data_IF_280409310844
#
_entry.id   IF_280409310844
#
_cell.length_a   1.000
_cell.length_b   1.000
_cell.length_c   1.000
_cell.angle_alpha   90.00
_cell.angle_beta   90.00
_cell.angle_gamma   90.00
#
_symmetry.space_group_name_H-M   'P 1'
#
loop_
_entity.id
_entity.type
_entity.pdbx_description
1 polymer ?
#
# COMPACT_ATOMS: atom_id res chain seq x y z
N UNK A 1 -9.92 20.29 41.06
CA UNK A 1 -8.71 20.05 39.67
C UNK A 1 -8.39 19.04 39.72
N UNK A 2 -8.83 17.78 39.12
CA UNK A 2 -8.06 16.69 38.57
C UNK A 2 -7.03 16.92 37.37
N UNK A 3 -5.76 16.72 37.87
CA UNK A 3 -4.83 16.66 36.38
C UNK A 3 -5.13 15.08 35.90
N UNK A 4 -5.06 15.12 34.19
CA UNK A 4 -4.95 14.07 33.29
C UNK A 4 -3.57 13.96 33.42
N UNK A 5 -3.09 12.94 33.39
CA UNK A 5 -1.70 12.91 33.24
C UNK A 5 -1.50 12.19 31.89
N UNK A 6 -0.53 12.85 31.15
CA UNK A 6 0.03 12.55 29.48
C UNK A 6 0.19 10.86 29.32
N UNK A 7 -0.01 10.32 28.02
CA UNK A 7 -0.48 9.10 27.65
C UNK A 7 0.69 8.05 27.91
N UNK A 8 2.21 9.09 27.58
CA UNK A 8 2.73 7.94 27.72
C UNK A 8 3.32 7.68 29.26
N UNK A 9 2.87 8.28 30.16
CA UNK A 9 2.93 7.46 31.74
C UNK A 9 1.89 6.90 31.93
N UNK A 10 0.60 6.83 31.40
CA UNK A 10 -0.29 5.59 31.26
C UNK A 10 0.06 4.31 31.02
N UNK A 11 1.38 4.34 29.65
CA UNK A 11 1.93 3.09 29.10
C UNK A 11 3.11 2.78 30.22
N UNK A 12 3.36 3.54 30.25
CA UNK A 12 4.74 3.15 31.66
C UNK A 12 3.71 2.72 33.03
N UNK A 13 2.87 2.88 33.45
CA UNK A 13 1.98 2.03 34.68
C UNK A 13 1.86 0.66 33.97
N UNK A 14 1.76 0.86 33.18
CA UNK A 14 0.87 -0.64 32.01
C UNK A 14 1.93 -1.56 32.25
N UNK A 15 3.04 -0.77 31.67
CA UNK A 15 4.21 -2.01 31.16
C UNK A 15 4.90 -2.06 32.50
N UNK A 16 4.94 -0.92 33.58
CA UNK A 16 5.31 -1.95 35.11
C UNK A 16 4.13 -2.51 36.04
N UNK A 17 3.08 -2.59 35.78
CA UNK A 17 2.20 -3.23 35.95
C UNK A 17 2.53 -5.02 35.95
N UNK A 18 2.65 -4.91 34.16
CA UNK A 18 2.83 -6.35 33.22
C UNK A 18 3.93 -6.70 33.82
N UNK A 19 5.21 -6.00 33.92
CA UNK A 19 6.30 -6.72 35.12
C UNK A 19 6.29 -7.21 35.84
N UNK A 20 5.21 -6.24 36.93
CA UNK A 20 5.14 -6.57 38.53
C UNK A 20 4.44 -7.99 38.22
N UNK A 21 3.35 -8.17 37.50
CA UNK A 21 2.21 -9.07 37.59
C UNK A 21 3.30 -10.66 36.67
N UNK A 22 4.04 -10.29 35.40
CA UNK A 22 4.87 -11.32 35.06
C UNK A 22 6.35 -11.85 36.18
N UNK A 23 6.79 -10.70 37.23
CA UNK A 23 7.40 -11.22 37.95
C UNK A 23 6.85 -11.90 39.46
N UNK A 24 5.72 -11.02 39.67
CA UNK A 24 4.77 -12.53 40.94
C UNK A 24 4.48 -13.77 40.49
N UNK A 25 4.24 -14.14 38.88
CA UNK A 25 3.99 -15.18 38.46
C UNK A 25 5.23 -16.46 38.02
N UNK A 26 6.55 -16.03 38.08
CA UNK A 26 7.66 -16.21 38.08
C UNK A 26 7.96 -17.09 39.42
N UNK A 27 7.30 -16.78 40.03
CA UNK A 27 7.67 -16.93 41.54
C UNK A 27 6.93 -18.40 41.81
N UNK A 28 5.81 -18.63 41.03
CA UNK A 28 4.88 -20.28 40.91
C UNK A 28 5.89 -21.19 40.00
N UNK A 29 6.16 -22.35 41.01
CA UNK A 29 6.95 -22.98 40.22
C UNK A 29 6.61 -23.95 38.35
N UNK A 30 7.77 -23.62 37.52
CA UNK A 30 7.99 -24.40 36.29
C UNK A 30 6.42 -25.30 36.17
N UNK A 31 5.76 -24.63 34.87
CA UNK A 31 5.60 -25.67 33.53
C UNK A 31 4.29 -24.83 33.45
N UNK A 32 4.73 -24.49 31.95
CA UNK A 32 4.08 -23.70 30.92
C UNK A 32 4.88 -22.83 29.68
N UNK A 33 5.73 -22.83 29.65
CA UNK A 33 6.55 -22.26 28.75
C UNK A 33 6.03 -22.50 27.06
N UNK A 34 4.76 -23.25 26.67
CA UNK A 34 4.06 -23.57 25.73
C UNK A 34 2.91 -22.25 25.36
N UNK A 35 2.06 -21.72 26.96
CA UNK A 35 1.20 -21.35 27.20
C UNK A 35 1.00 -19.62 27.21
N UNK A 36 2.30 -19.60 27.80
CA UNK A 36 2.82 -17.94 27.28
C UNK A 36 2.95 -17.53 25.95
N UNK A 37 3.11 -18.09 25.04
CA UNK A 37 3.42 -17.50 23.82
C UNK A 37 1.67 -17.67 23.27
N UNK A 38 1.04 -18.82 23.43
CA UNK A 38 0.02 -18.51 23.32
C UNK A 38 -1.02 -18.05 23.51
N UNK A 39 -1.00 -17.44 24.43
CA UNK A 39 -1.35 -15.81 25.27
C UNK A 39 -0.94 -14.88 24.78
N UNK A 40 0.04 -14.46 24.50
CA UNK A 40 0.79 -13.75 24.25
C UNK A 40 0.57 -13.05 22.34
N UNK A 41 0.26 -14.19 21.54
CA UNK A 41 -0.11 -14.27 20.26
C UNK A 41 -1.48 -14.12 19.88
N UNK A 42 -2.52 -14.53 21.25
CA UNK A 42 -3.76 -14.05 21.22
C UNK A 42 -3.91 -12.48 21.81
N UNK A 43 -3.34 -12.39 22.48
CA UNK A 43 -3.44 -10.63 22.83
C UNK A 43 -3.15 -9.71 21.78
N UNK A 44 -2.19 -10.12 21.10
CA UNK A 44 -1.46 -9.90 19.56
C UNK A 44 -2.90 -9.48 18.24
N UNK A 45 -3.10 -10.40 18.30
CA UNK A 45 -4.36 -11.06 17.75
C UNK A 45 -5.42 -9.67 18.10
N UNK A 46 -6.02 -9.87 19.04
CA UNK A 46 -6.90 -9.09 19.72
C UNK A 46 -7.00 -7.83 19.39
N UNK A 47 -5.27 -7.47 19.86
CA UNK A 47 -4.85 -5.92 19.41
C UNK A 47 -4.83 -5.42 18.19
N UNK A 48 -4.84 -5.93 17.46
CA UNK A 48 -4.83 -5.84 15.47
C UNK A 48 -6.41 -6.20 15.14
N UNK A 49 -7.31 -6.94 15.82
CA UNK A 49 -8.23 -6.93 15.27
C UNK A 49 -9.39 -5.49 15.84
N UNK A 50 -8.76 -5.41 17.18
CA UNK A 50 -9.29 -3.86 17.28
C UNK A 50 -8.95 -2.88 16.79
N UNK A 51 -7.46 -2.25 16.50
CA UNK A 51 -7.07 -1.83 15.36
C UNK A 51 -7.85 -1.99 14.59
N UNK A 52 -7.68 -2.76 13.54
CA UNK A 52 -8.82 -3.02 12.81
C UNK A 52 -10.18 -2.37 12.60
N UNK A 53 -10.99 -3.32 13.53
CA UNK A 53 -12.11 -2.68 13.96
C UNK A 53 -12.29 -0.86 14.22
N UNK A 54 -11.09 -0.32 14.39
CA UNK A 54 -10.84 1.73 14.95
C UNK A 54 -10.65 1.98 13.50
N UNK A 55 -9.96 1.11 12.22
CA UNK A 55 -9.58 2.14 11.03
C UNK A 55 -10.81 2.20 9.63
N UNK A 56 -12.29 0.41 10.36
CA UNK A 56 -13.00 0.66 9.37
C UNK A 56 -14.00 1.86 10.25
N UNK A 57 -14.03 2.07 12.02
CA UNK A 57 -15.00 3.31 11.82
C UNK A 57 -14.57 4.47 11.42
N UNK A 58 -15.67 4.90 10.34
CA UNK A 58 -15.80 6.09 9.81
C UNK A 58 -15.71 7.15 10.97
N UNK A 59 -14.33 7.84 11.21
CA UNK A 59 -13.93 9.43 11.57
C UNK A 59 -15.12 10.07 10.68
N UNK A 60 -15.91 10.47 10.88
CA UNK A 60 -16.80 11.24 10.55
C UNK A 60 -16.79 12.38 10.20
N UNK A 61 -14.80 12.92 10.30
CA UNK A 61 -14.14 14.37 10.05
C UNK A 61 -14.39 14.38 8.55
N UNK A 62 -14.53 15.77 7.95
CA UNK A 62 -14.41 16.91 7.14
C UNK A 62 -15.23 16.28 5.69
N UNK A 63 -16.48 16.74 6.00
CA UNK A 63 -17.68 17.06 5.41
C UNK A 63 -17.35 18.31 4.21
N UNK A 64 -15.57 18.40 4.08
CA UNK A 64 -15.56 19.84 3.18
C UNK A 64 -15.13 19.80 1.85
N UNK A 65 -14.49 18.79 1.24
CA UNK A 65 -14.03 18.48 -0.17
C UNK A 65 -14.60 17.59 -0.66
N UNK A 66 -15.56 17.54 -1.82
CA UNK A 66 -16.43 16.22 -2.43
C UNK A 66 -14.96 15.01 -2.89
N UNK A 67 -14.23 15.08 -2.41
CA UNK A 67 -13.15 14.70 -3.15
C UNK A 67 -12.19 13.76 -2.13
N UNK A 68 -11.44 12.41 -2.04
CA UNK A 68 -11.02 11.70 -1.32
C UNK A 68 -9.42 11.51 -1.67
N UNK A 69 -8.01 12.32 -1.20
CA UNK A 69 -7.22 11.98 -1.69
C UNK A 69 -6.21 11.10 -1.25
N UNK A 70 -5.35 9.91 -1.57
CA UNK A 70 -4.37 9.22 -1.10
C UNK A 70 -3.26 9.00 -2.22
N UNK A 71 -2.06 8.33 -1.45
CA UNK A 71 -0.94 8.13 -2.29
C UNK A 71 -0.68 6.82 -2.17
N UNK A 72 0.43 6.05 -3.26
CA UNK A 72 0.44 4.80 -3.16
C UNK A 72 2.31 4.96 -3.45
N UNK A 73 3.19 4.29 -2.97
CA UNK A 73 4.12 4.21 -3.02
C UNK A 73 5.01 2.20 -2.92
N UNK A 74 5.87 1.49 -4.06
CA UNK A 74 6.35 0.58 -3.71
C UNK A 74 7.67 0.37 -3.18
N UNK A 75 8.48 -0.33 -2.95
CA UNK A 75 9.24 -0.49 -3.49
C UNK A 75 10.51 0.43 -2.72
N UNK A 76 10.28 1.16 -1.62
CA UNK A 76 10.95 1.92 -0.69
C UNK A 76 11.63 1.69 0.32
N UNK A 77 12.38 0.59 0.87
CA UNK A 77 12.45 -0.08 1.51
C UNK A 77 13.79 0.33 1.91
N UNK A 78 14.70 1.48 1.37
CA UNK A 78 15.66 1.81 1.56
C UNK A 78 17.20 0.07 1.23
N UNK A 79 17.90 0.43 2.64
CA UNK A 79 19.13 -0.43 2.45
C UNK A 79 19.19 -1.55 3.47
N UNK A 80 19.65 -2.60 3.81
CA UNK A 80 20.31 -3.11 4.62
C UNK A 80 21.65 -2.99 5.31
N UNK A 81 22.17 -1.59 5.20
CA UNK A 81 23.23 -1.39 5.87
C UNK A 81 23.05 -0.18 6.45
N UNK A 82 23.53 0.52 7.82
CA UNK A 82 23.10 1.72 8.11
C UNK A 82 23.46 2.97 7.22
N UNK A 83 23.01 4.10 7.18
CA UNK A 83 21.80 4.11 7.67
C UNK A 83 20.34 3.85 7.21
N UNK A 84 20.39 2.77 6.69
CA UNK A 84 19.55 2.16 6.25
C UNK A 84 17.90 2.72 5.64
N UNK A 85 18.25 3.30 5.05
CA UNK A 85 17.63 4.55 4.08
C UNK A 85 18.76 4.35 2.88
N UNK A 86 17.65 5.04 1.48
CA UNK A 86 18.82 5.36 0.03
C UNK A 86 18.37 6.98 0.08
N UNK A 87 19.43 7.79 -0.41
CA UNK A 87 18.96 9.27 -0.75
C UNK A 87 18.02 9.42 -1.50
N UNK A 88 17.55 8.57 -2.92
CA UNK A 88 16.40 8.74 -3.17
C UNK A 88 15.13 8.35 -2.61
N UNK A 89 15.29 7.23 -1.77
CA UNK A 89 14.15 7.19 -0.54
C UNK A 89 13.63 8.16 -0.15
N UNK A 90 14.76 9.51 0.72
CA UNK A 90 14.32 10.32 1.38
C UNK A 90 14.27 11.88 0.60
N UNK A 91 14.84 11.78 -0.69
CA UNK A 91 13.90 12.90 -1.80
C UNK A 91 12.37 12.73 -2.05
N UNK A 92 11.97 10.86 -1.80
CA UNK A 92 11.05 10.24 -2.46
C UNK A 92 10.26 11.14 -1.24
N UNK A 93 9.98 10.51 -0.03
CA UNK A 93 9.46 10.81 0.99
C UNK A 93 9.54 12.55 1.54
N UNK A 94 10.31 13.08 0.85
CA UNK A 94 9.80 14.61 0.84
C UNK A 94 9.12 15.02 -0.15
N UNK A 95 9.17 14.17 -1.34
CA UNK A 95 7.99 14.84 -2.40
C UNK A 95 6.86 14.83 -2.12
N UNK A 96 6.51 13.20 -1.19
CA UNK A 96 5.21 12.65 -0.87
C UNK A 96 4.29 13.88 0.01
N UNK A 97 5.24 14.11 1.05
CA UNK A 97 5.11 15.60 1.71
C UNK A 97 4.82 16.74 0.99
N UNK A 98 5.24 16.97 0.04
CA UNK A 98 4.75 17.99 -0.52
C UNK A 98 3.33 17.52 -1.09
N UNK A 99 3.23 16.31 -1.86
CA UNK A 99 2.03 16.39 -2.17
C UNK A 99 0.67 15.90 -1.82
N UNK A 100 1.37 15.21 -0.60
CA UNK A 100 -0.07 15.35 0.36
C UNK A 100 -0.55 16.59 1.16
N UNK A 101 0.18 17.26 1.62
CA UNK A 101 -0.60 18.63 1.38
C UNK A 101 -1.68 19.38 0.53
N UNK A 102 -2.57 19.73 1.38
CA UNK A 102 -3.60 20.48 0.33
C UNK A 102 -3.43 21.78 -0.20
N UNK A 103 -2.30 22.65 -0.57
CA UNK A 103 -1.68 24.13 -0.25
C UNK A 103 -0.46 23.71 -1.32
N UNK A 104 -0.90 24.75 -2.29
CA UNK A 104 0.00 24.95 -3.32
C UNK A 104 1.55 25.26 -2.63
N UNK A 105 2.21 24.60 -3.62
CA UNK A 105 3.52 24.80 -3.01
C UNK A 105 4.51 26.04 -2.64
N UNK A 106 3.72 27.16 -1.51
CA UNK A 106 3.98 28.38 -1.19
C UNK A 106 5.38 28.28 -0.47
N UNK A 107 6.78 28.17 -1.14
CA UNK A 107 7.84 28.32 -0.48
C UNK A 107 8.63 28.77 -1.66
N UNK A 108 7.90 29.12 -2.29
CA UNK A 108 9.72 29.89 -3.22
C UNK A 108 9.17 31.53 -3.58
N UNK A 109 10.46 32.45 -2.94
CA UNK A 109 10.73 33.52 -2.26
C UNK A 109 9.45 34.42 -3.53
N UNK A 110 9.34 35.22 -3.03
CA UNK A 110 8.01 36.41 -3.64
C UNK A 110 8.93 37.03 -4.92
N UNK A 111 8.23 36.68 -5.78
CA UNK A 111 8.50 37.73 -7.40
C UNK A 111 8.36 37.01 -8.33
N UNK A 112 7.17 36.73 -8.52
CA UNK A 112 6.64 36.25 -10.20
C UNK A 112 5.39 36.27 -10.12
N UNK A 113 5.04 37.42 -10.65
CA UNK A 113 3.67 37.20 -11.05
C UNK A 113 3.64 36.40 -12.34
N UNK A 114 2.78 34.84 -12.14
CA UNK A 114 2.41 33.46 -12.92
C UNK A 114 1.14 33.16 -12.24
N UNK A 115 0.21 32.81 -13.32
CA UNK A 115 -0.90 32.57 -13.20
C UNK A 115 -1.00 31.39 -12.50
N UNK A 116 -0.85 31.41 -11.28
CA UNK A 116 -0.86 30.01 -10.35
C UNK A 116 -2.70 29.64 -10.51
N UNK A 117 -2.91 28.61 -10.66
CA UNK A 117 -4.09 27.42 -10.52
C UNK A 117 -3.73 27.45 -9.13
N UNK A 118 -4.71 27.60 -8.29
CA UNK A 118 -4.73 27.43 -7.28
C UNK A 118 -5.16 25.61 -6.82
N UNK A 119 -4.11 25.08 -7.07
CA UNK A 119 -4.65 23.70 -6.13
C UNK A 119 -5.33 23.40 -5.61
N UNK A 120 -6.56 23.09 -5.87
CA UNK A 120 -7.89 23.00 -5.18
C UNK A 120 -8.08 21.32 -4.69
N UNK A 121 -6.90 20.45 -4.54
CA UNK A 121 -7.29 19.13 -3.98
C UNK A 121 -7.12 18.79 -2.41
N UNK A 122 -7.69 18.08 -2.03
CA UNK A 122 -8.28 18.06 -0.55
C UNK A 122 -6.57 17.42 -0.25
N UNK A 123 -5.87 17.97 1.29
CA UNK A 123 -4.99 17.04 2.00
C UNK A 123 -5.31 15.20 1.65
N UNK A 124 -3.66 14.86 1.72
CA UNK A 124 -4.14 12.99 1.27
C UNK A 124 -4.53 12.58 2.94
N UNK A 125 -4.85 11.68 3.08
CA UNK A 125 -5.51 11.06 4.03
C UNK A 125 -5.29 9.70 4.74
N UNK A 126 -4.56 9.17 3.75
CA UNK A 126 -3.71 7.78 4.05
C UNK A 126 -2.89 7.60 2.76
N UNK A 127 -1.94 6.72 2.82
CA UNK A 127 -0.73 5.61 2.14
C UNK A 127 -1.03 4.85 2.11
N UNK A 128 -0.77 3.72 0.78
CA UNK A 128 -0.75 2.27 0.49
C UNK A 128 0.73 2.17 0.36
N UNK A 129 1.18 1.13 1.07
CA UNK A 129 2.43 0.41 0.41
C UNK A 129 2.28 -0.62 -0.15
N UNK A 130 3.64 -0.77 -1.62
CA UNK A 130 2.83 -1.94 -2.15
C UNK A 130 3.91 -3.08 -2.52
N UNK A 131 4.51 -3.36 -1.06
CA UNK A 131 5.53 -4.26 -0.55
C UNK A 131 6.99 -3.80 -0.99
N UNK A 132 8.02 -4.70 -0.73
CA UNK A 132 9.36 -4.57 -0.34
C UNK A 132 9.86 -3.18 0.19
N UNK A 133 9.05 -3.06 1.88
CA UNK A 133 9.10 -2.62 2.52
C UNK A 133 10.41 -2.21 3.45
N UNK A 134 11.17 -3.30 3.41
CA UNK A 134 12.68 -3.62 3.84
C UNK A 134 13.32 -4.31 2.74
N UNK A 135 14.65 -3.85 2.56
CA UNK A 135 15.65 -4.53 1.89
C UNK A 135 16.57 -4.88 2.26
N UNK A 136 16.92 -5.81 2.21
CA UNK A 136 17.12 -6.94 1.03
C UNK A 136 16.31 -8.57 1.07
N UNK A 137 16.45 -8.25 2.76
CA UNK A 137 15.42 -9.56 3.65
C UNK A 137 14.80 -9.00 4.67
N UNK A 138 13.75 -8.19 4.26
CA UNK A 138 12.79 -7.86 5.72
C UNK A 138 13.23 -7.47 6.53
N UNK A 139 12.35 -7.79 7.45
CA UNK A 139 12.81 -7.27 9.10
C UNK A 139 13.33 -8.75 9.94
N UNK A 140 14.43 -8.96 10.17
CA UNK A 140 14.67 -10.25 11.11
C UNK A 140 13.70 -10.62 12.10
N UNK A 141 13.59 -11.96 12.55
CA UNK A 141 12.82 -12.72 13.28
C UNK A 141 13.21 -12.47 14.54
N UNK A 142 12.05 -12.41 15.50
CA UNK A 142 11.30 -11.89 16.58
C UNK A 142 12.56 -13.00 17.06
N UNK A 143 13.55 -12.58 18.41
CA UNK A 143 14.10 -12.56 19.93
C UNK A 143 14.42 -11.21 20.09
N UNK A 144 13.53 -10.44 20.81
CA UNK A 144 13.80 -9.06 21.35
C UNK A 144 15.10 -8.19 20.68
N UNK A 145 15.19 -8.29 19.38
CA UNK A 145 16.19 -7.92 18.99
C UNK A 145 16.09 -5.95 18.91
N UNK A 146 16.90 -5.09 18.77
CA UNK A 146 17.24 -3.61 18.83
C UNK A 146 16.88 -3.80 17.66
N UNK A 147 17.67 -4.78 16.61
CA UNK A 147 18.04 -4.64 14.99
C UNK A 147 16.22 -4.29 14.32
N UNK A 148 15.41 -5.06 14.84
CA UNK A 148 14.43 -4.99 14.37
C UNK A 148 13.24 -3.97 14.39
N UNK A 149 13.18 -2.84 15.40
CA UNK A 149 12.85 -2.24 15.28
C UNK A 149 14.31 -0.88 15.03
N UNK A 150 15.42 -0.87 14.92
CA UNK A 150 16.03 0.17 14.55
C UNK A 150 15.94 0.51 13.06
N UNK A 151 15.72 -1.08 12.29
CA UNK A 151 14.97 -1.10 11.29
C UNK A 151 13.82 -0.80 10.40
N UNK A 152 13.22 -0.28 11.72
CA UNK A 152 11.66 -0.37 11.27
C UNK A 152 11.82 1.63 11.44
N UNK A 153 12.05 2.26 12.59
CA UNK A 153 12.54 3.33 13.00
C UNK A 153 13.44 4.37 11.85
N UNK A 154 14.89 3.01 11.31
CA UNK A 154 15.55 3.95 9.91
C UNK A 154 15.22 4.06 8.88
N UNK A 155 14.34 3.31 8.77
CA UNK A 155 13.59 3.02 7.30
C UNK A 155 12.61 3.82 7.16
N UNK A 156 11.83 3.64 8.18
CA UNK A 156 10.09 4.16 7.89
C UNK A 156 9.55 5.15 8.70
N UNK A 157 9.62 4.96 9.85
CA UNK A 157 9.57 6.04 11.07
C UNK A 157 10.25 7.55 10.47
N UNK A 158 11.33 7.40 10.99
CA UNK A 158 12.24 8.54 10.93
C UNK A 158 12.45 9.08 9.07
N UNK A 159 12.56 8.57 8.11
CA UNK A 159 12.12 8.74 6.64
C UNK A 159 10.84 9.61 6.21
N UNK A 160 10.21 8.93 7.17
CA UNK A 160 8.52 9.91 6.94
C UNK A 160 7.85 10.26 8.08
N UNK A 161 8.46 10.67 9.16
CA UNK A 161 8.45 11.20 10.07
C UNK A 161 8.42 13.45 9.71
N UNK A 162 7.35 13.23 9.09
CA UNK A 162 7.12 14.49 8.08
C UNK A 162 5.15 15.17 8.77
N UNK A 163 5.29 16.69 9.26
CA UNK A 163 3.89 16.89 9.18
C UNK A 163 2.78 16.58 8.77
N UNK A 164 3.09 16.41 7.02
CA UNK A 164 1.84 15.79 5.98
C UNK A 164 2.24 14.80 6.05
N UNK A 165 2.24 13.61 6.31
CA UNK A 165 2.58 11.99 6.30
C UNK A 165 2.42 11.34 7.67
N UNK A 166 2.25 12.50 8.84
CA UNK A 166 1.48 11.72 10.26
C UNK A 166 0.08 11.44 9.73
N UNK A 167 -0.10 10.19 8.51
CA UNK A 167 -1.36 9.05 8.38
C UNK A 167 -0.83 8.14 8.45
N UNK A 168 -2.72 7.17 8.00
CA UNK A 168 -2.11 5.95 8.40
C UNK A 168 -1.43 5.40 6.88
N UNK A 169 -0.76 4.31 6.88
CA UNK A 169 -0.27 4.02 5.87
C UNK A 169 -0.64 2.53 5.77
N UNK A 170 -1.42 1.62 5.06
CA UNK A 170 -2.34 0.54 4.64
C UNK A 170 -1.12 -0.28 3.51
N UNK A 171 -0.52 -1.18 3.85
CA UNK A 171 0.59 -2.04 3.92
C UNK A 171 0.43 -3.79 3.50
N UNK A 172 1.09 -4.00 2.48
CA UNK A 172 1.26 -5.28 2.10
C UNK A 172 2.81 -5.55 2.02
N UNK A 173 3.23 -6.81 2.51
CA UNK A 173 4.43 -7.22 2.00
C UNK A 173 4.67 -8.12 0.57
N UNK A 174 5.83 -7.38 -0.04
CA UNK A 174 6.83 -7.81 -1.43
C UNK A 174 7.90 -9.04 -1.17
N UNK A 175 8.62 -9.71 -2.21
CA UNK A 175 9.88 -10.24 -1.86
C UNK A 175 10.29 -10.62 -1.17
N UNK A 176 11.01 -9.25 -0.67
CA UNK A 176 11.80 -9.08 0.50
C UNK A 176 11.47 -8.91 1.16
N UNK A 177 10.47 -8.54 1.89
CA UNK A 177 9.59 -8.79 3.38
C UNK A 177 9.63 -9.88 3.47
N UNK A 178 9.21 -11.23 2.57
CA UNK A 178 9.15 -12.51 2.92
C UNK A 178 10.09 -13.05 2.82
N UNK A 179 11.66 -12.34 2.52
CA UNK A 179 12.70 -13.15 3.15
C UNK A 179 13.14 -13.05 4.57
N UNK A 180 12.61 -12.01 5.28
CA UNK A 180 12.63 -12.19 6.59
C UNK A 180 11.42 -12.35 7.82
N UNK A 181 11.30 -12.11 8.70
CA UNK A 181 9.61 -12.38 9.31
C UNK A 181 8.62 -11.02 9.05
N UNK A 182 7.78 -11.83 8.09
CA UNK A 182 6.56 -10.66 7.50
C UNK A 182 5.44 -10.38 8.64
N UNK A 183 5.93 -11.83 9.43
CA UNK A 183 4.92 -11.70 11.18
C UNK A 183 5.10 -10.52 11.98
N UNK A 184 6.64 -10.18 12.28
CA UNK A 184 7.22 -8.92 13.08
C UNK A 184 6.71 -7.81 12.14
N UNK A 185 7.01 -7.65 11.09
CA UNK A 185 6.03 -6.51 10.35
C UNK A 185 4.34 -5.79 10.52
N UNK A 186 3.85 -7.65 10.91
CA UNK A 186 2.53 -6.94 11.16
C UNK A 186 2.15 -6.38 12.74
N UNK A 187 3.12 -7.25 13.23
CA UNK A 187 3.47 -6.95 14.87
C UNK A 187 3.69 -5.65 15.12
N UNK A 188 4.46 -5.03 13.92
CA UNK A 188 5.25 -3.25 14.01
C UNK A 188 3.10 -2.45 14.03
N UNK A 189 2.39 -2.88 13.77
CA UNK A 189 1.20 -2.33 14.06
C UNK A 189 0.47 -2.33 15.21
N UNK A 190 1.11 -2.61 16.35
CA UNK A 190 0.65 -2.54 17.67
C UNK A 190 1.26 -1.74 18.28
N UNK A 191 2.24 -0.82 17.65
CA UNK A 191 3.70 -0.31 17.80
C UNK A 191 3.64 1.03 17.25
N UNK A 192 3.08 1.54 16.04
CA UNK A 192 2.84 2.82 15.45
C UNK A 192 1.43 2.58 15.08
N UNK A 193 0.74 4.09 15.03
CA UNK A 193 -0.26 4.05 14.77
C UNK A 193 -0.80 4.54 13.19
N UNK A 194 0.73 4.71 12.94
CA UNK A 194 0.58 5.49 10.93
C UNK A 194 1.08 3.49 10.88
N UNK A 195 1.66 2.84 11.03
CA UNK A 195 1.78 1.61 10.77
C UNK A 195 -0.02 0.56 10.51
N UNK A 196 -0.06 0.33 9.78
CA UNK A 196 -1.82 -0.71 9.63
C UNK A 196 -1.38 -1.78 8.55
N UNK A 197 -0.54 -3.25 9.01
CA UNK A 197 -0.64 -4.22 8.25
C UNK A 197 -1.46 -5.25 9.47
N UNK A 198 -2.29 -5.70 9.65
CA UNK A 198 -2.94 -6.57 10.00
C UNK A 198 -3.20 -7.99 9.61
N UNK A 199 -2.62 -8.40 8.48
CA UNK A 199 -2.90 -9.71 8.29
C UNK A 199 -2.48 -9.62 6.67
N UNK A 200 -1.82 -10.52 6.03
CA UNK A 200 -1.28 -11.12 4.75
C UNK A 200 -2.09 -10.14 3.86
N UNK A 201 -3.44 -10.61 3.77
CA UNK A 201 -4.77 -10.23 2.85
C UNK A 201 -5.19 -9.40 3.64
N UNK A 202 -5.84 -8.25 3.68
CA UNK A 202 -6.71 -7.21 4.02
C UNK A 202 -7.63 -6.16 3.42
N UNK A 203 -8.64 -5.60 3.43
CA UNK A 203 -9.48 -4.69 3.43
C UNK A 203 -9.76 -3.42 3.59
N UNK A 204 -10.22 -2.63 3.30
CA UNK A 204 -11.08 -1.64 3.80
C UNK A 204 -11.86 -0.47 2.89
N UNK A 205 -12.78 0.23 3.61
CA UNK A 205 -13.25 1.15 2.73
C UNK A 205 -13.81 2.21 3.03
N UNK A 206 -13.68 3.51 2.37
CA UNK A 206 -13.66 4.69 2.83
C UNK A 206 -14.86 5.48 2.25
N UNK A 207 -16.06 6.21 2.48
CA UNK A 207 -17.01 6.55 2.41
C UNK A 207 -16.78 8.26 2.33
N UNK A 208 -17.08 9.16 1.57
CA UNK A 208 -17.54 10.57 1.30
C UNK A 208 -18.38 11.01 0.83
N UNK A 209 -18.82 12.22 0.64
CA UNK A 209 -20.34 12.56 -0.14
C UNK A 209 -19.39 13.40 -1.62
N UNK A 210 -19.97 13.19 -2.39
CA UNK A 210 -19.49 13.94 -3.65
C UNK A 210 -20.98 15.00 -3.88
N UNK A 211 -20.64 16.39 -4.66
CA UNK A 211 -21.42 17.61 -4.50
C UNK A 211 -21.45 17.89 -5.99
N UNK A 212 -22.34 17.95 -6.61
CA UNK A 212 -22.76 18.42 -7.97
C UNK A 212 -23.91 19.07 -7.86
N UNK A 213 -24.18 20.33 -8.31
CA UNK A 213 -25.12 21.66 -7.98
C UNK A 213 -26.05 21.71 -6.43
N UNK A 214 -27.01 20.69 -6.85
CA UNK A 214 -27.52 20.55 -5.67
C UNK A 214 -27.97 19.26 -5.56
N UNK A 215 -27.14 18.07 -5.71
CA UNK A 215 -27.34 16.82 -5.89
C UNK A 215 -25.96 16.53 -4.60
N UNK A 216 -26.33 15.50 -3.66
CA UNK A 216 -25.24 15.21 -2.69
C UNK A 216 -25.49 13.70 -2.77
N UNK A 217 -23.90 12.96 -3.29
CA UNK A 217 -24.25 11.37 -3.41
C UNK A 217 -23.26 10.94 -2.86
N UNK A 218 -23.55 9.68 -1.91
CA UNK A 218 -22.30 8.96 -1.50
C UNK A 218 -21.50 8.29 -2.08
N UNK A 219 -19.91 8.47 -2.02
CA UNK A 219 -19.52 7.82 -2.90
C UNK A 219 -18.53 6.46 -2.03
N UNK A 220 -18.64 5.49 -2.58
CA UNK A 220 -17.76 4.16 -1.95
C UNK A 220 -16.56 3.80 -2.11
N UNK A 221 -15.37 3.81 -1.78
CA UNK A 221 -13.80 3.93 -2.33
C UNK A 221 -13.97 2.66 -1.44
N UNK A 222 -13.40 1.20 -2.15
CA UNK A 222 -12.98 -0.11 -1.09
C UNK A 222 -11.48 -0.30 -2.30
N UNK A 223 -10.18 -0.68 -1.20
CA UNK A 223 -9.17 -1.20 -1.62
C UNK A 223 -9.02 -2.50 -0.95
N UNK A 224 -8.88 -3.65 -1.66
CA UNK A 224 -8.05 -4.61 -1.47
C UNK A 224 -6.98 -5.36 -1.32
N UNK A 225 -5.85 -5.27 -0.34
CA UNK A 225 -4.70 -5.62 -0.26
C UNK A 225 -4.08 -6.49 -0.19
N UNK A 226 -3.42 -7.23 -1.08
CA UNK A 226 -3.65 -8.55 -1.22
C UNK A 226 -1.94 -9.37 -1.23
N UNK A 227 -1.17 -10.10 -0.71
CA UNK A 227 -0.24 -11.01 -0.58
C UNK A 227 0.02 -11.92 -1.96
N UNK A 228 0.59 -11.03 -3.14
CA UNK A 228 1.24 -11.56 -4.75
C UNK A 228 1.92 -12.91 -4.29
N UNK A 229 3.16 -12.60 -3.01
CA UNK A 229 3.82 -13.78 -2.98
C UNK A 229 3.46 -15.11 -2.19
N UNK A 230 2.34 -14.99 -2.08
CA UNK A 230 1.65 -15.90 -1.36
C UNK A 230 0.33 -16.39 -2.40
N UNK A 231 0.19 -16.25 -3.50
CA UNK A 231 -0.32 -16.36 -5.04
C UNK A 231 0.87 -16.99 -5.93
N UNK A 232 2.16 -16.08 -6.28
CA UNK A 232 3.06 -16.49 -7.51
C UNK A 232 4.07 -16.97 -6.81
N UNK A 233 4.71 -17.09 -5.78
CA UNK A 233 5.79 -17.48 -4.96
C UNK A 233 6.76 -16.27 -4.81
N UNK A 234 7.98 -16.54 -4.16
CA UNK A 234 9.16 -15.75 -3.74
C UNK A 234 10.09 -15.81 -5.15
N UNK A 235 10.87 -14.40 -5.46
CA UNK A 235 11.60 -14.78 -6.58
C UNK A 235 12.94 -14.14 -5.92
N UNK A 236 13.18 -13.78 -4.77
CA UNK A 236 14.62 -13.33 -4.29
C UNK A 236 15.57 -14.13 -3.37
N UNK A 237 14.80 -14.93 -2.22
CA UNK A 237 15.42 -15.59 -1.16
C UNK A 237 16.21 -17.17 -1.72
N UNK A 238 17.21 -17.02 -2.03
CA UNK A 238 18.27 -17.69 -1.62
C UNK A 238 18.10 -18.86 -0.49
N UNK A 239 17.95 -19.75 -0.72
CA UNK A 239 18.38 -20.93 0.68
C UNK A 239 17.06 -21.86 1.70
N UNK A 240 16.09 -21.96 0.68
CA UNK A 240 14.95 -22.90 1.56
C UNK A 240 14.79 -24.26 0.68
N UNK A 241 15.57 -25.45 1.32
CA UNK A 241 15.24 -26.89 0.71
C UNK A 241 13.82 -26.65 0.49
N UNK A 242 12.57 -26.09 0.96
CA UNK A 242 11.56 -26.23 0.59
C UNK A 242 11.01 -25.54 -0.42
N UNK A 243 11.73 -24.52 -1.00
CA UNK A 243 10.92 -23.53 -2.19
C UNK A 243 10.33 -22.60 -1.59
N UNK A 244 9.10 -22.27 -2.79
CA UNK A 244 7.99 -21.61 -2.43
C UNK A 244 7.21 -22.58 -1.71
N UNK A 245 7.15 -23.86 -1.24
CA UNK A 245 5.99 -24.44 -0.76
C UNK A 245 4.85 -23.94 0.24
N UNK A 246 5.43 -22.79 0.95
CA UNK A 246 4.50 -22.48 1.95
C UNK A 246 3.57 -21.33 0.96
N UNK A 247 4.08 -20.86 0.34
CA UNK A 247 3.06 -19.99 -0.78
C UNK A 247 2.05 -20.81 -1.57
N UNK A 248 2.63 -21.78 -2.35
CA UNK A 248 1.87 -22.89 -3.13
C UNK A 248 0.66 -23.44 -2.04
N UNK A 249 1.19 -23.99 -1.04
CA UNK A 249 -0.03 -24.17 0.01
C UNK A 249 -1.25 -23.40 0.24
N UNK A 250 -0.80 -22.08 0.04
CA UNK A 250 -1.89 -20.88 0.44
C UNK A 250 -2.44 -20.42 -0.53
N UNK A 251 -1.98 -20.52 -1.59
CA UNK A 251 -2.28 -19.84 -2.66
C UNK A 251 -4.14 -20.42 -3.11
N UNK A 252 -4.63 -21.35 -2.75
CA UNK A 252 -5.65 -21.52 -3.33
C UNK A 252 -6.81 -20.85 -1.78
N UNK A 253 -5.95 -20.66 -0.59
CA UNK A 253 -6.92 -20.18 -0.10
C UNK A 253 -7.05 -18.49 -0.06
N UNK A 254 -5.43 -17.78 -0.22
CA UNK A 254 -5.53 -16.36 -0.59
C UNK A 254 -6.35 -16.26 -1.53
N UNK A 255 -6.60 -17.06 -2.67
CA UNK A 255 -7.36 -16.81 -4.24
C UNK A 255 -8.79 -17.11 -3.77
N UNK A 256 -9.33 -18.07 -2.82
CA UNK A 256 -10.89 -17.64 -2.43
C UNK A 256 -10.75 -16.26 -1.45
N UNK A 257 -10.23 -16.10 -0.83
CA UNK A 257 -10.39 -15.03 0.29
C UNK A 257 -10.43 -14.04 -0.98
N UNK A 258 -9.77 -13.26 -1.98
CA UNK A 258 -9.74 -12.72 -2.89
C UNK A 258 -11.22 -12.87 -3.17
N UNK A 259 -12.07 -13.52 -4.24
CA UNK A 259 -13.27 -14.15 -4.57
C UNK A 259 -13.79 -13.59 -3.71
N UNK A 260 -13.99 -13.81 -2.77
CA UNK A 260 -14.99 -13.23 -1.48
C UNK A 260 -15.09 -12.00 -1.25
N UNK A 261 -13.74 -11.34 -1.08
CA UNK A 261 -13.78 -9.93 -0.43
C UNK A 261 -14.54 -9.18 -2.29
N UNK A 262 -13.78 -10.03 -3.07
CA UNK A 262 -14.37 -9.15 -4.50
C UNK A 262 -15.79 -9.10 -4.92
N UNK A 263 -16.55 -10.47 -4.46
CA UNK A 263 -17.97 -10.83 -4.18
C UNK A 263 -18.83 -10.06 -3.52
N UNK A 264 -18.55 -9.43 -2.42
CA UNK A 264 -18.88 -9.11 -1.28
C UNK A 264 -18.87 -7.55 -1.59
N UNK A 265 -18.02 -6.64 -2.48
CA UNK A 265 -17.69 -5.28 -2.50
C UNK A 265 -19.16 -4.53 -3.91
N UNK A 266 -19.84 -3.70 -3.12
CA UNK A 266 -20.41 -3.16 -3.57
C UNK A 266 -20.21 -1.29 -4.06
N UNK A 267 -19.05 -1.18 -3.82
CA UNK A 267 -18.13 0.08 -3.56
C UNK A 267 -18.23 0.68 -5.32
N UNK A 268 -18.46 1.94 -5.37
CA UNK A 268 -17.99 2.88 -6.13
C UNK A 268 -16.95 2.51 -7.20
N UNK A 269 -15.62 2.64 -6.53
CA UNK A 269 -14.25 2.36 -7.27
C UNK A 269 -13.82 1.37 -5.91
N UNK A 270 -13.37 0.35 -6.79
CA UNK A 270 -12.40 -0.70 -6.37
C UNK A 270 -11.51 -1.23 -6.77
N UNK A 271 -10.32 -0.80 -6.32
CA UNK A 271 -9.08 -0.84 -6.24
C UNK A 271 -8.14 -2.62 -5.38
N UNK A 272 -7.79 -3.02 -6.20
CA UNK A 272 -6.86 -3.86 -5.53
C UNK A 272 -5.21 -3.97 -5.92
N UNK A 273 -4.62 -4.19 -4.85
CA UNK A 273 -3.33 -3.68 -4.84
C UNK A 273 -2.42 -5.17 -3.62
N UNK A 274 -1.19 -5.57 -4.99
CA UNK A 274 -0.59 -6.24 -4.78
C UNK A 274 0.82 -6.05 -5.01
N UNK A 275 1.79 -6.80 -4.21
CA UNK A 275 3.01 -6.26 -4.95
C UNK A 275 3.46 -6.45 -6.18
N UNK A 276 3.65 -7.80 -6.70
CA UNK A 276 3.56 -8.48 -7.69
C UNK A 276 2.65 -7.73 -9.13
N UNK A 277 3.39 -7.43 -10.34
CA UNK A 277 2.82 -6.29 -11.36
C UNK A 277 1.88 -7.97 -11.78
N UNK A 278 0.54 -7.68 -12.58
CA UNK A 278 0.04 -8.76 -13.10
C UNK A 278 0.88 -8.35 -14.72
N UNK A 279 0.95 -7.39 -15.16
CA UNK A 279 0.90 -6.73 -15.90
C UNK A 279 2.49 -5.83 -16.41
N UNK A 280 3.54 -5.76 -16.22
CA UNK A 280 4.64 -5.16 -16.55
C UNK A 280 5.71 -4.96 -18.12
N UNK A 281 5.90 -3.74 -18.33
CA UNK A 281 7.08 -3.31 -19.75
C UNK A 281 8.57 -3.54 -19.40
N UNK A 282 8.73 -3.82 -17.69
CA UNK A 282 9.92 -3.36 -17.36
C UNK A 282 10.78 -4.47 -17.37
N UNK A 283 11.75 -4.77 -16.50
CA UNK A 283 13.06 -5.84 -16.41
C UNK A 283 12.28 -7.25 -15.90
N UNK A 284 11.50 -7.73 -15.11
CA UNK A 284 11.25 -7.89 -14.73
C UNK A 284 9.96 -9.31 -15.55
N UNK A 285 8.90 -8.28 -15.83
CA UNK A 285 7.96 -8.41 -16.92
C UNK A 285 6.67 -8.67 -15.55
N UNK A 286 5.61 -8.84 -16.74
CA UNK A 286 4.47 -9.45 -15.73
C UNK A 286 4.03 -10.68 -14.91
N UNK A 287 3.91 -11.09 -14.12
CA UNK A 287 3.58 -12.79 -13.45
C UNK A 287 2.29 -12.82 -14.09
N UNK A 288 2.70 -14.55 -14.65
CA UNK A 288 2.08 -15.63 -15.55
C UNK A 288 1.29 -15.90 -14.86
N UNK A 289 1.18 -16.35 -13.16
CA UNK A 289 0.37 -16.87 -12.54
C UNK A 289 -0.59 -15.92 -12.56
N UNK A 290 -0.07 -15.01 -12.08
CA UNK A 290 -1.25 -13.98 -11.75
C UNK A 290 -2.46 -13.59 -13.14
N UNK A 291 -1.68 -13.26 -13.79
CA UNK A 291 -2.07 -13.16 -15.81
C UNK A 291 -3.42 -14.70 -15.60
N UNK A 292 -2.83 -15.61 -15.03
CA UNK A 292 -3.67 -16.35 -15.12
C UNK A 292 -4.95 -17.26 -14.11
N UNK A 293 -4.99 -16.41 -12.96
CA UNK A 293 -5.50 -16.83 -12.03
C UNK A 293 -6.50 -15.67 -11.61
N UNK A 294 -5.37 -14.74 -10.77
CA UNK A 294 -6.05 -13.23 -10.63
C UNK A 294 -6.54 -12.34 -11.38
N UNK A 295 -6.16 -12.05 -12.87
CA UNK A 295 -6.65 -11.17 -13.75
C UNK A 295 -8.10 -11.99 -14.26
N UNK A 296 -8.34 -12.72 -14.67
CA UNK A 296 -9.49 -13.10 -14.69
C UNK A 296 -11.08 -12.99 -13.70
N UNK A 297 -10.77 -13.26 -12.47
CA UNK A 297 -11.18 -12.83 -11.04
C UNK A 297 -11.30 -11.33 -11.33
N UNK A 298 -10.33 -10.36 -11.26
CA UNK A 298 -10.49 -9.17 -10.99
C UNK A 298 -11.65 -8.26 -12.26
N UNK A 299 -11.43 -8.74 -13.29
CA UNK A 299 -12.18 -8.53 -14.30
C UNK A 299 -13.63 -8.97 -14.20
N UNK A 300 -14.11 -9.84 -14.01
CA UNK A 300 -15.52 -10.56 -13.57
C UNK A 300 -16.50 -10.02 -12.56
N UNK A 301 -15.31 -9.32 -11.42
CA UNK A 301 -15.90 -8.20 -10.53
C UNK A 301 -15.97 -6.69 -10.75
N UNK A 302 -15.20 -6.48 -12.21
CA UNK A 302 -15.58 -5.65 -12.33
C UNK A 302 -14.14 -4.47 -11.70
N UNK A 303 -13.30 -4.99 -11.31
CA UNK A 303 -12.11 -4.12 -10.32
C UNK A 303 -11.87 -2.56 -11.38
N UNK A 304 -11.64 -1.33 -10.52
CA UNK A 304 -11.47 -0.45 -11.22
C UNK A 304 -9.75 -0.12 -12.07
N UNK A 305 -8.94 -0.63 -10.98
CA UNK A 305 -7.57 -0.79 -11.56
C UNK A 305 -6.82 -1.80 -10.76
N UNK A 306 -6.09 -2.07 -10.58
CA UNK A 306 -4.85 -2.94 -10.23
C UNK A 306 -3.85 -1.86 -9.96
N UNK A 307 -3.05 -1.76 -8.80
CA UNK A 307 -1.89 -1.10 -8.17
C UNK A 307 -0.93 -2.19 -7.60
N UNK A 308 0.15 -1.72 -8.42
CA UNK A 308 1.57 -2.81 -8.21
C UNK A 308 3.02 -2.19 -7.77
N UNK A 309 4.00 -2.70 -7.05
CA UNK A 309 5.38 -2.19 -7.50
C UNK A 309 6.07 -3.56 -8.12
N UNK A 310 7.32 -3.86 -7.20
CA UNK A 310 8.10 -5.01 -7.95
C UNK A 310 9.34 -4.82 -8.65
N UNK A 311 8.62 -4.00 -9.45
CA UNK A 311 9.42 -3.43 -10.73
C UNK A 311 10.07 -1.94 -10.50
N UNK A 312 10.89 -1.78 -10.65
CA UNK A 312 11.47 -0.33 -10.22
C UNK A 312 11.41 0.86 -11.51
N UNK A 313 10.33 0.95 -11.79
CA UNK A 313 9.80 1.79 -12.72
C UNK A 313 8.53 2.35 -12.71
N UNK A 314 8.06 3.05 -13.62
CA UNK A 314 6.68 3.44 -13.32
C UNK A 314 5.83 3.33 -14.96
N UNK A 315 4.65 2.88 -14.13
CA UNK A 315 3.72 2.47 -15.70
C UNK A 315 2.46 2.59 -15.67
N UNK A 316 1.74 2.69 -16.59
CA UNK A 316 -0.15 2.83 -16.97
C UNK A 316 -0.23 1.59 -18.10
N UNK A 317 -1.26 0.81 -17.84
CA UNK A 317 -1.32 0.17 -19.02
C UNK A 317 -2.94 -0.13 -18.87
N UNK A 318 -3.62 -0.28 -19.92
CA UNK A 318 -5.34 -0.68 -19.65
C UNK A 318 -5.07 -1.78 -20.45
N UNK A 319 -6.00 -2.66 -20.37
CA UNK A 319 -6.40 -3.88 -21.42
C UNK A 319 -7.70 -4.44 -20.85
N UNK A 320 -8.74 -5.03 -21.66
CA UNK A 320 -10.00 -5.66 -21.32
C UNK A 320 -10.98 -4.44 -20.13
N UNK A 321 -10.72 -3.25 -20.39
CA UNK A 321 -11.46 -2.62 -19.43
C UNK A 321 -11.31 -1.74 -18.39
N UNK A 322 -10.04 -2.69 -17.67
CA UNK A 322 -9.02 -2.31 -16.45
C UNK A 322 -7.91 -2.03 -16.59
N UNK A 323 -7.66 -1.06 -15.17
CA UNK A 323 -6.52 0.04 -15.99
C UNK A 323 -4.96 -1.01 -14.24
N UNK A 324 -3.87 -0.93 -14.87
CA UNK A 324 -2.92 -1.40 -14.30
C UNK A 324 -1.73 -0.50 -14.33
N UNK A 325 -1.76 -0.01 -12.90
CA UNK A 325 -1.06 1.20 -12.66
C UNK A 325 0.39 0.32 -11.57
N UNK A 326 1.70 0.68 -12.07
CA UNK A 326 3.17 -0.22 -11.21
C UNK A 326 3.53 1.70 -10.80
N UNK A 327 3.94 1.54 -9.31
CA UNK A 327 4.79 2.81 -8.82
C UNK A 327 5.70 1.93 -7.49
N UNK A 328 6.62 1.60 -8.85
CA UNK A 328 7.68 0.36 -7.28
C UNK A 328 9.12 1.28 -7.17
N UNK A 329 9.33 2.63 -7.44
CA UNK A 329 10.29 3.86 -7.46
C UNK A 329 10.76 3.98 -6.40
N UNK A 330 9.97 3.57 -5.27
CA UNK A 330 10.52 4.31 -3.82
C UNK A 330 11.09 4.58 -3.03
N UNK A 331 12.27 4.00 -3.89
CA UNK A 331 13.94 4.24 -3.58
C UNK A 331 15.42 3.98 -4.24
N UNK A 332 14.65 3.79 -5.56
CA UNK A 332 15.48 3.68 -6.98
C UNK A 332 14.94 3.62 -8.26
N UNK A 333 15.44 4.30 -8.72
CA UNK A 333 15.01 4.47 -10.61
C UNK A 333 16.02 4.22 -11.34
N UNK A 334 15.94 3.14 -12.80
CA UNK A 334 15.04 2.96 -13.13
C UNK A 334 15.26 1.10 -13.86
N UNK A 335 14.54 0.74 -13.44
CA UNK A 335 14.39 -0.81 -14.56
C UNK A 335 14.53 -0.51 -16.01
N UNK A 336 15.52 -1.22 -16.09
CA UNK A 336 14.84 -1.46 -18.14
C UNK A 336 13.48 -1.91 -18.64
N UNK A 337 13.17 -1.26 -19.76
CA UNK A 337 11.97 -2.11 -20.63
C UNK A 337 11.58 -3.33 -21.65
N UNK A 338 13.04 -4.04 -20.66
CA UNK A 338 13.00 -5.16 -21.24
C UNK A 338 11.63 -6.34 -21.83
N UNK A 339 11.00 -5.91 -21.27
CA UNK A 339 9.50 -6.78 -21.22
C UNK A 339 8.26 -5.84 -21.81
N UNK A 340 9.08 -5.23 -22.45
CA UNK A 340 7.70 -4.45 -23.52
C UNK A 340 6.37 -5.19 -24.54
N UNK A 341 7.46 -6.20 -24.82
CA UNK A 341 6.88 -6.98 -26.35
C UNK A 341 6.55 -8.02 -25.17
N UNK A 342 6.06 -8.05 -24.25
CA UNK A 342 5.07 -9.10 -23.50
C UNK A 342 4.05 -8.67 -23.12
N UNK A 343 3.48 -7.41 -23.02
CA UNK A 343 2.23 -6.71 -23.18
C UNK A 343 1.34 -7.47 -23.73
N UNK A 344 0.14 -7.68 -23.55
CA UNK A 344 -1.20 -8.06 -24.47
C UNK A 344 -1.30 -7.02 -25.51
N UNK A 345 -1.26 -7.51 -26.93
CA UNK A 345 -1.36 -6.31 -28.13
C UNK A 345 -2.97 -5.85 -28.19
N UNK A 346 -3.82 -6.00 -28.02
CA UNK A 346 -5.21 -5.97 -27.86
C UNK A 346 -5.09 -4.58 -26.52
N UNK A 347 -3.97 -4.69 -25.41
CA UNK A 347 -3.56 -3.62 -24.43
C UNK A 347 -3.49 -2.05 -25.12
N UNK A 348 -3.24 -1.28 -24.33
CA UNK A 348 -2.76 0.32 -24.58
C UNK A 348 -1.88 0.86 -23.21
N UNK A 349 -0.69 0.58 -23.66
CA UNK A 349 0.58 1.11 -23.28
C UNK A 349 -0.04 2.81 -22.96
N UNK A 350 0.23 3.23 -21.86
CA UNK A 350 -0.41 4.53 -21.79
C UNK A 350 0.47 5.78 -21.34
N UNK A 351 1.54 4.48 -20.60
CA UNK A 351 2.63 5.61 -19.97
C UNK A 351 3.63 4.64 -19.49
N UNK A 352 4.91 4.84 -19.72
CA UNK A 352 6.27 4.21 -18.97
C UNK A 352 7.19 5.18 -18.75
N UNK A 353 7.80 5.17 -17.28
CA UNK A 353 8.88 5.46 -16.68
C UNK A 353 10.04 4.40 -16.85
N UNK A 354 10.86 4.47 -17.51
CA UNK A 354 11.93 3.38 -17.53
C UNK A 354 13.17 3.82 -17.86
N UNK A 355 14.34 2.96 -17.72
CA UNK A 355 15.54 3.15 -18.35
C UNK A 355 16.24 2.56 -19.70
N UNK A 356 17.29 3.00 -20.17
CA UNK A 356 17.75 2.50 -21.50
C UNK A 356 18.43 0.91 -20.74
N UNK A 357 18.67 0.92 -19.74
CA UNK A 357 19.27 -0.28 -18.87
C UNK A 357 18.99 -0.09 -17.49
N UNK A 358 19.09 -1.05 -16.96
CA UNK A 358 18.79 -0.80 -15.33
C UNK A 358 19.70 -0.04 -14.29
N UNK A 359 19.16 0.99 -14.01
CA UNK A 359 19.85 1.87 -13.28
C UNK A 359 20.64 2.89 -13.60
N UNK A 360 20.75 2.78 -15.51
CA UNK A 360 21.32 3.52 -16.12
C UNK A 360 21.60 5.37 -15.48
N UNK A 361 20.53 5.94 -14.88
CA UNK A 361 20.49 7.61 -14.47
C UNK A 361 19.82 8.09 -16.05
N UNK A 362 19.54 7.31 -17.29
CA UNK A 362 18.93 8.29 -18.19
C UNK A 362 17.38 8.57 -18.60
N UNK A 363 16.62 8.04 -17.21
CA UNK A 363 15.62 8.81 -16.96
C UNK A 363 15.91 10.15 -16.49
N UNK A 364 16.51 10.72 -15.94
CA UNK A 364 16.86 12.04 -15.09
C UNK A 364 15.63 11.47 -13.76
N UNK A 365 15.19 10.52 -13.68
CA UNK A 365 14.49 10.40 -12.33
C UNK A 365 15.38 9.50 -11.52
N UNK A 366 14.95 9.99 -9.95
CA UNK A 366 15.85 9.06 -9.13
C UNK A 366 15.04 8.11 -8.55
N UNK A 367 13.99 8.54 -8.36
CA UNK A 367 12.54 8.00 -7.50
C UNK A 367 10.87 8.61 -7.90
N UNK A 368 10.29 7.89 -7.22
CA UNK A 368 8.72 8.42 -7.36
C UNK A 368 7.52 7.54 -6.63
N UNK A 369 6.22 7.98 -6.84
CA UNK A 369 5.29 7.78 -6.15
C UNK A 369 3.85 8.01 -6.79
N UNK A 370 2.60 7.41 -6.74
CA UNK A 370 2.17 7.77 -6.95
C UNK A 370 0.49 8.64 -6.10
N UNK A 371 -0.23 9.17 -6.50
CA UNK A 371 -1.74 9.82 -5.91
C UNK A 371 -2.69 9.66 -6.76
N UNK A 372 -3.50 9.89 -5.77
CA UNK A 372 -5.30 9.51 -6.42
C UNK A 372 -6.05 10.34 -5.70
N UNK A 373 -6.70 11.29 -6.48
CA UNK A 373 -7.70 12.13 -6.39
C UNK A 373 -9.53 11.76 -6.87
N UNK A 374 -9.78 10.93 -5.48
CA UNK A 374 -11.20 10.23 -6.00
C UNK A 374 -12.69 10.97 -5.91
N UNK A 375 -13.24 11.21 -6.80
CA UNK A 375 -13.99 12.35 -6.56
C UNK A 375 -15.36 11.43 -7.23
N UNK A 376 -16.59 11.74 -7.42
CA UNK A 376 -17.83 11.17 -8.12
C UNK A 376 -18.05 10.38 -8.97
N UNK A 377 -17.29 11.34 -10.19
CA UNK A 377 -17.56 11.09 -11.64
C UNK A 377 -16.06 10.61 -12.10
N UNK A 378 -14.92 10.87 -11.24
CA UNK A 378 -13.56 9.89 -11.59
C UNK A 378 -12.82 10.27 -10.74
N UNK A 379 -11.89 9.47 -10.45
CA UNK A 379 -10.64 9.36 -9.92
C UNK A 379 -9.83 9.58 -10.47
N UNK A 380 -9.35 11.00 -10.71
CA UNK A 380 -7.90 11.34 -10.80
C UNK A 380 -6.55 10.56 -10.18
N UNK A 381 -5.73 10.14 -11.28
CA UNK A 381 -3.94 9.74 -10.59
C UNK A 381 -3.15 10.47 -11.55
N UNK A 382 -2.09 10.82 -10.97
CA UNK A 382 -1.27 11.24 -11.21
C UNK A 382 0.24 10.40 -10.65
N UNK A 383 1.06 9.80 -11.76
CA UNK A 383 2.66 9.80 -11.27
C UNK A 383 3.63 10.92 -11.15
N UNK A 384 4.26 10.74 -10.12
CA UNK A 384 5.40 11.61 -9.97
C UNK A 384 6.84 11.31 -9.68
N UNK A 385 7.71 12.01 -10.13
CA UNK A 385 9.33 11.99 -9.64
C UNK A 385 9.22 11.75 -8.08
N UNK A 386 10.61 11.59 -7.57
CA UNK A 386 10.57 12.28 -6.28
C UNK A 386 10.61 13.18 -5.93
N UNK A 387 10.84 14.56 -6.50
CA UNK A 387 10.48 16.08 -6.48
C UNK A 387 9.18 16.12 -5.84
N UNK A 388 8.47 15.11 -6.12
CA UNK A 388 6.36 15.29 -6.44
C UNK A 388 5.91 15.95 -7.71
N UNK A 389 6.98 16.37 -8.60
CA UNK A 389 6.88 17.04 -10.01
C UNK A 389 5.89 15.96 -10.59
N UNK A 390 4.37 16.52 -11.15
CA UNK A 390 3.93 15.11 -11.68
C UNK A 390 4.50 15.04 -13.30
N UNK A 391 4.78 13.78 -13.50
CA UNK A 391 5.22 13.25 -14.87
C UNK A 391 4.24 12.83 -15.96
N UNK A 392 3.29 12.61 -15.54
CA UNK A 392 1.45 11.99 -15.97
C UNK A 392 0.21 11.50 -14.76
N UNK A 393 -0.53 12.03 -15.69
CA UNK A 393 -1.79 12.00 -15.00
C UNK A 393 -3.26 11.32 -16.12
N UNK A 394 -4.00 10.62 -15.47
CA UNK A 394 -5.03 10.03 -16.00
C UNK A 394 -6.19 10.00 -15.13
N UNK A 395 -7.39 9.47 -15.31
CA UNK A 395 -8.60 9.75 -15.15
C UNK A 395 -9.13 8.11 -15.18
N UNK A 396 -9.42 7.30 -14.48
CA UNK A 396 -10.05 6.54 -13.68
C UNK A 396 -12.22 6.31 -13.76
N UNK A 397 -12.58 5.91 -14.36
CA UNK A 397 -14.21 6.04 -14.08
C UNK A 397 -14.61 5.24 -13.19
N UNK A 398 -15.95 5.40 -12.59
CA UNK A 398 -16.17 4.67 -11.71
C UNK A 398 -16.87 2.85 -11.92
N UNK A 399 -17.26 1.93 -11.20
CA UNK A 399 -17.26 0.75 -11.64
C UNK A 399 -18.96 1.13 -12.47
N UNK A 400 -19.33 -0.04 -13.43
CA UNK A 400 -20.37 0.07 -13.98
C UNK A 400 -21.49 -0.18 -12.42
N UNK A 401 -22.72 0.36 -13.02
CA UNK A 401 -23.52 0.08 -12.07
C UNK A 401 -24.13 -1.24 -11.63
N UNK A 402 -24.19 -2.07 -12.15
CA UNK A 402 -24.51 -3.40 -12.60
C UNK A 402 -23.36 -3.93 -10.59
N UNK A 403 -22.31 -3.55 -11.30
CA UNK A 403 -21.63 -4.30 -9.75
C UNK A 403 -21.77 -3.67 -9.05
N UNK A 404 -21.96 -2.45 -9.21
CA UNK A 404 -22.73 -1.46 -7.53
C UNK A 404 -23.83 -1.91 -6.84
N UNK A 405 -24.37 -3.22 -7.56
CA UNK A 405 -25.85 -3.78 -7.11
C UNK A 405 -25.49 -4.84 -6.78
N UNK A 406 -24.46 -5.47 -6.68
CA UNK A 406 -24.42 -7.17 -6.83
C UNK A 406 -24.54 -8.21 -7.30
N UNK A 407 -25.08 -7.63 -8.53
CA UNK A 407 -25.17 -8.31 -9.59
C UNK A 407 -24.16 -8.42 -10.35
N UNK A 408 -23.12 -9.69 -9.65
CA UNK A 408 -22.29 -10.14 -10.24
C UNK A 408 -22.72 -11.52 -11.30
N UNK A 409 -22.18 -11.26 -12.34
CA UNK A 409 -22.72 -12.64 -13.99
C UNK A 409 -23.57 -11.88 -14.42
N UNK A 410 -24.33 -10.97 -14.85
CA UNK A 410 -24.85 -10.75 -16.00
C UNK A 410 -23.79 -9.93 -16.89
N UNK A 411 -23.38 -11.06 -18.10
CA UNK A 411 -22.50 -10.58 -19.23
C UNK A 411 -23.08 -9.10 -19.87
N UNK A 412 -22.06 -8.65 -19.83
CA UNK A 412 -22.38 -6.91 -20.86
C UNK A 412 -23.17 -7.74 -22.20
N UNK A 413 -24.92 -7.55 -22.41
CA UNK A 413 -25.30 -7.15 -23.68
C UNK A 413 -24.15 -6.26 -24.54
N UNK A 414 -23.45 -7.01 -24.95
CA UNK A 414 -22.64 -6.62 -26.28
C UNK A 414 -24.00 -6.29 -27.18
N UNK A 415 -24.48 -4.58 -27.22
CA UNK A 415 -25.04 -3.69 -27.98
C UNK A 415 -24.22 -4.19 -29.60
N UNK A 416 -24.33 -5.21 -30.34
CA UNK A 416 -24.11 -4.90 -31.83
C UNK A 416 -24.74 -4.44 -32.53
N UNK A 417 -23.68 -2.63 -32.42
CA UNK A 417 -24.17 -1.88 -34.25
C UNK A 417 -23.06 -2.35 -34.72
#
# INVERSE_FOLDING_TARGET
>A
MTMQLPTAQRLFILIVWSYALSSALSSAESSNFLHEHEVYDHIVSVAMAVKHASNTSSSADTLTQGRLRFLAIGDWGGKDTYPFYTEEQWETAAGMARVASAAPATNVEEDVESDHHIDDRPAASFVLSLGDNFYSRGIPEEDTTPEAYLRFEETFDNVYDRSMMDMPWFVIGGNHDHCGDITMQMKLSTMNDRWNYPDYNHRFVREFYGKDNDTITLVKLEIIMIDTVLLAGGTTCPESEDGDAESYARADITLEWIENALMESDADYLLVAGHYPIYSACSHGGSEILQSTLDPLLRKYGVTAYLSGHEHCQFHFSYKGMDYILSGTGHDCCYASDKINTLPKKGKLKYLLADSTEYSGSSGVRGGFASFDVGRDGMTFAIHRESGDVLYESVLLPRASHFRRGEHGRDPVVEVE
#
